data_IF_169337434324
#
_entry.id   IF_169337434324
#
_cell.length_a   1.000
_cell.length_b   1.000
_cell.length_c   1.000
_cell.angle_alpha   90.00
_cell.angle_beta   90.00
_cell.angle_gamma   90.00
#
_symmetry.space_group_name_H-M   'P 1'
#
loop_
_entity.id
_entity.type
_entity.pdbx_description
1 polymer ?
#
# COMPACT_ATOMS: atom_id res chain seq x y z
N UNK A 1 -11.28 1.29 5.34
CA UNK A 1 -10.60 0.97 6.44
C UNK A 1 -10.24 -0.35 5.67
N UNK A 2 -8.84 -0.57 5.90
CA UNK A 2 -8.00 -2.12 5.82
C UNK A 2 -8.50 -2.78 6.41
N UNK A 3 -8.60 -4.26 6.15
CA UNK A 3 -9.30 -5.12 7.22
C UNK A 3 -7.77 -5.86 7.46
N UNK A 4 -7.46 -7.10 8.62
CA UNK A 4 -6.34 -7.55 8.77
C UNK A 4 -6.08 -8.71 7.31
N UNK A 5 -7.59 -8.83 7.04
CA UNK A 5 -8.02 -10.18 6.04
C UNK A 5 -7.45 -9.68 4.68
N UNK A 6 -7.78 -8.36 4.30
CA UNK A 6 -7.12 -7.73 3.21
C UNK A 6 -5.94 -7.77 2.99
N UNK A 7 -5.33 -7.24 4.36
CA UNK A 7 -3.85 -7.03 4.23
C UNK A 7 -2.79 -8.32 3.98
N UNK A 8 -3.41 -9.36 4.52
CA UNK A 8 -2.74 -10.90 4.86
C UNK A 8 -3.14 -11.92 3.58
N UNK A 9 -3.83 -11.45 3.02
CA UNK A 9 -4.40 -11.81 1.81
C UNK A 9 -3.74 -11.37 0.40
N UNK A 10 -3.12 -9.93 0.48
CA UNK A 10 -2.38 -9.42 -0.68
C UNK A 10 -1.13 -9.88 -1.48
N UNK A 11 -1.32 -10.76 -2.48
CA UNK A 11 -0.28 -10.77 -3.27
C UNK A 11 0.67 -9.84 -3.84
N UNK A 12 1.82 -10.24 -3.71
CA UNK A 12 3.40 -9.26 -4.60
C UNK A 12 2.54 -9.66 -5.57
N UNK A 13 2.81 -8.52 -6.76
CA UNK A 13 2.76 -8.49 -8.42
C UNK A 13 4.29 -8.27 -8.80
N UNK A 14 4.15 -8.43 -10.03
CA UNK A 14 5.50 -7.86 -10.49
C UNK A 14 5.64 -6.25 -10.54
N UNK A 15 4.57 -5.34 -10.33
CA UNK A 15 4.51 -3.95 -9.69
C UNK A 15 3.98 -3.73 -8.09
N UNK A 16 4.77 -2.80 -7.92
CA UNK A 16 4.52 -2.28 -6.24
C UNK A 16 2.79 -1.48 -6.59
N UNK A 17 1.97 -1.92 -5.93
CA UNK A 17 0.54 -1.29 -5.69
C UNK A 17 0.66 -1.24 -4.24
N UNK A 18 -1.01 -0.01 -4.12
CA UNK A 18 -1.26 0.59 -3.22
C UNK A 18 -2.96 -0.01 -2.37
N UNK A 19 -2.51 -0.63 -0.99
CA UNK A 19 -4.06 -0.76 -0.57
C UNK A 19 -3.84 0.57 0.32
N UNK A 20 -5.51 1.25 -0.28
CA UNK A 20 -5.93 2.24 0.63
C UNK A 20 -6.86 2.34 1.71
N UNK A 21 -6.84 3.28 3.24
CA UNK A 21 -6.91 3.21 3.83
C UNK A 21 -8.38 4.75 3.96
N UNK A 22 -8.30 4.63 4.77
CA UNK A 22 -9.00 6.07 5.41
C UNK A 22 -8.35 7.08 5.63
N UNK A 23 -8.61 8.60 5.53
CA UNK A 23 -7.59 9.49 5.69
C UNK A 23 -6.30 9.90 4.91
N UNK A 24 -6.57 9.26 3.63
CA UNK A 24 -5.35 9.28 2.92
C UNK A 24 -3.87 8.49 3.87
N UNK A 25 -4.40 7.47 4.59
CA UNK A 25 -3.44 6.21 4.82
C UNK A 25 -3.68 5.35 4.06
N UNK A 26 -2.33 4.82 3.45
CA UNK A 26 -1.96 3.44 2.64
C UNK A 26 -1.14 2.41 3.07
N UNK A 27 -1.04 1.08 2.66
CA UNK A 27 0.08 0.35 2.65
C UNK A 27 0.21 0.06 1.23
N UNK A 28 1.63 0.55 0.82
CA UNK A 28 2.43 -0.47 -0.36
C UNK A 28 2.96 -1.68 -0.17
N UNK A 29 1.98 -2.70 -1.69
CA UNK A 29 3.04 -4.23 -1.43
C UNK A 29 3.97 -4.04 -2.53
N UNK A 30 5.01 -4.19 -2.19
CA UNK A 30 5.67 -4.29 -3.03
C UNK A 30 6.73 -5.63 -3.01
N UNK A 31 7.25 -6.19 -4.48
CA UNK A 31 8.16 -7.46 -4.46
C UNK A 31 9.39 -6.66 -3.99
N UNK A 32 10.48 -7.09 -3.02
CA UNK A 32 11.43 -7.40 -2.58
C UNK A 32 12.03 -8.40 -3.49
N UNK A 33 12.92 -8.11 -4.41
CA UNK A 33 14.22 -9.49 -4.74
C UNK A 33 14.53 -9.72 -4.00
N UNK A 34 14.56 -11.11 -3.70
CA UNK A 34 15.32 -11.66 -2.79
C UNK A 34 15.41 -12.68 -3.34
N UNK A 35 17.41 -12.69 -4.46
CA UNK A 35 17.85 -13.72 -4.94
C UNK A 35 18.05 -14.68 -4.20
N UNK A 36 17.19 -15.58 -2.92
CA UNK A 36 16.67 -17.15 -2.25
C UNK A 36 16.07 -17.37 -2.08
N UNK A 37 14.81 -17.70 -2.98
CA UNK A 37 13.86 -18.72 -2.45
C UNK A 37 12.64 -18.24 -1.95
N UNK A 38 12.78 -16.74 -1.36
CA UNK A 38 11.51 -16.21 -0.45
C UNK A 38 11.41 -14.70 -0.91
N UNK A 39 9.85 -14.48 -1.55
CA UNK A 39 9.59 -13.31 -1.57
C UNK A 39 9.29 -12.38 -0.46
N UNK A 40 9.86 -11.82 -0.10
CA UNK A 40 10.29 -10.90 1.32
C UNK A 40 9.15 -9.60 0.65
N UNK A 41 7.91 -9.28 1.54
CA UNK A 41 7.09 -7.96 1.33
C UNK A 41 7.77 -6.82 1.92
N UNK A 42 8.34 -6.00 1.14
CA UNK A 42 8.49 -4.51 2.28
C UNK A 42 6.86 -3.90 2.28
N UNK A 43 6.88 -3.27 3.66
CA UNK A 43 5.34 -2.57 3.67
C UNK A 43 5.92 -1.12 4.14
N UNK A 44 5.25 -0.37 3.29
CA UNK A 44 5.84 1.03 3.88
C UNK A 44 4.23 1.37 4.07
N UNK A 45 4.00 2.52 5.73
CA UNK A 45 2.81 2.82 5.59
C UNK A 45 3.46 4.57 5.20
N UNK A 46 2.28 4.99 4.31
CA UNK A 46 2.07 6.15 3.53
C UNK A 46 0.81 7.08 3.87
N UNK A 47 1.20 8.26 4.36
CA UNK A 47 -0.13 9.43 4.42
C UNK A 47 -0.15 10.53 3.19
N UNK A 48 -1.01 10.40 2.17
CA UNK A 48 -1.51 11.21 1.22
C UNK A 48 -0.85 12.96 1.80
N UNK A 49 -0.94 13.89 1.61
CA UNK A 49 -1.10 15.23 2.36
C UNK A 49 -2.55 15.26 2.15
N UNK A 50 -3.17 15.83 3.26
CA UNK A 50 -4.63 16.18 2.89
C UNK A 50 -4.40 17.64 2.11
N UNK A 51 -4.34 17.00 0.83
CA UNK A 51 -4.89 18.41 -0.35
C UNK A 51 -6.78 18.60 0.28
N UNK A 52 -6.71 19.93 1.09
CA UNK A 52 -7.63 20.57 1.01
C UNK A 52 -8.25 21.17 -0.38
N UNK A 53 -8.80 20.10 -0.77
CA UNK A 53 -9.58 20.57 -2.02
C UNK A 53 -9.94 21.95 -2.25
N UNK A 54 -9.53 23.29 -3.13
CA UNK A 54 -9.98 24.53 -2.98
C UNK A 54 -10.95 23.71 -4.22
N UNK A 55 -12.31 23.58 -2.96
CA UNK A 55 -13.55 23.11 -4.23
C UNK A 55 -13.75 24.46 -5.19
N UNK A 56 -15.00 24.56 -5.90
CA UNK A 56 -15.16 24.55 -7.41
C UNK A 56 -15.22 26.54 -6.97
N UNK A 57 -14.82 27.50 -7.79
CA UNK A 57 -14.75 28.99 -7.88
C UNK A 57 -16.31 29.11 -8.44
#
# INVERSE_FOLDING_TARGET
MLTHIQITSAKPTAKPFNLSDSQGLFLTVQPTARNYGGLAIATSVGRRPFTSDPGPR
#
